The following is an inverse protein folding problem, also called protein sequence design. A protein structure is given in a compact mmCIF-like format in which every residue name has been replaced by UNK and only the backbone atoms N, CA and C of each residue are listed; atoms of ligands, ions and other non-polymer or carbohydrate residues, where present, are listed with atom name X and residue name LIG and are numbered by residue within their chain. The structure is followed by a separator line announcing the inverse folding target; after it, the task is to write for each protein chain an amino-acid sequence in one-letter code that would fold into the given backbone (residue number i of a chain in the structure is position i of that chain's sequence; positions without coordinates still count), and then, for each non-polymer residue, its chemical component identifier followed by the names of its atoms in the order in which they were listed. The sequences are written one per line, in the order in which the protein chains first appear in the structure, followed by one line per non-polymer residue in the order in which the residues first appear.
data_IF_374481706895
#
_entry.id   IF_374481706895
#
_cell.length_a   1.000
_cell.length_b   1.000
_cell.length_c   1.000
_cell.angle_alpha   90.00
_cell.angle_beta   90.00
_cell.angle_gamma   90.00
#
_symmetry.space_group_name_H-M   'P 1'
#
loop_
_entity.id
_entity.type
_entity.pdbx_description
1 polymer ?
#
# COMPACT_ATOMS: atom_id res chain seq x y z
N UNK A 1 56.27 10.77 18.91
CA UNK A 1 55.81 12.01 18.06
C UNK A 1 56.68 13.18 19.06
N UNK A 2 57.28 14.00 18.71
CA UNK A 2 57.97 15.25 19.67
C UNK A 2 57.17 16.17 19.46
N UNK A 3 58.02 17.23 18.96
CA UNK A 3 57.31 18.51 19.57
C UNK A 3 55.80 18.88 18.09
N UNK A 4 56.11 18.13 17.30
CA UNK A 4 55.11 17.98 16.40
C UNK A 4 53.45 17.49 16.56
N UNK A 5 53.42 16.78 18.05
CA UNK A 5 52.69 16.01 18.40
C UNK A 5 51.76 17.31 19.23
N UNK A 6 52.40 18.04 20.27
CA UNK A 6 51.94 19.26 20.75
C UNK A 6 51.59 20.01 19.93
N UNK A 7 52.12 20.76 18.93
CA UNK A 7 51.69 21.63 17.82
C UNK A 7 49.78 20.65 17.38
N UNK A 8 49.84 19.65 16.72
CA UNK A 8 48.88 19.37 16.60
C UNK A 8 48.05 19.09 17.28
N UNK A 9 48.35 18.82 18.82
CA UNK A 9 47.53 18.37 19.96
C UNK A 9 46.64 20.17 19.74
N UNK A 10 47.67 21.06 19.88
CA UNK A 10 47.32 22.71 20.17
C UNK A 10 46.74 22.94 18.40
N UNK A 11 46.90 22.27 18.07
CA UNK A 11 45.76 22.42 16.22
C UNK A 11 44.45 21.67 16.57
N UNK A 12 44.50 21.11 17.06
CA UNK A 12 42.90 19.98 17.44
C UNK A 12 42.53 20.91 18.48
N UNK A 13 42.99 21.12 19.79
CA UNK A 13 42.27 21.95 20.89
C UNK A 13 41.91 23.45 20.53
N UNK A 14 42.37 24.32 19.77
CA UNK A 14 42.16 25.10 18.89
C UNK A 14 41.22 24.93 17.63
N UNK A 15 40.88 24.14 17.35
CA UNK A 15 40.13 24.06 16.48
C UNK A 15 38.48 23.92 16.80
N UNK A 16 38.20 23.23 18.72
CA UNK A 16 37.37 22.84 19.04
C UNK A 16 37.16 23.87 19.89
N UNK A 17 38.02 24.56 20.36
CA UNK A 17 37.65 25.70 21.25
C UNK A 17 37.39 27.05 20.09
N UNK A 18 37.44 27.30 18.48
CA UNK A 18 36.94 28.18 17.92
C UNK A 18 35.87 27.13 17.88
N UNK A 19 35.29 26.12 17.30
CA UNK A 19 34.39 25.69 16.66
C UNK A 19 33.03 26.42 18.38
N UNK A 20 32.11 27.18 17.58
CA UNK A 20 31.18 28.30 18.92
C UNK A 20 30.26 26.83 18.25
N UNK A 21 30.13 26.36 19.79
CA UNK A 21 28.91 24.79 19.84
C UNK A 21 27.90 25.37 19.54
N UNK A 22 27.16 25.89 19.31
CA UNK A 22 26.07 26.50 19.05
C UNK A 22 25.22 26.30 17.37
N UNK A 23 27.08 26.33 16.79
CA UNK A 23 26.78 25.89 15.32
C UNK A 23 26.63 24.55 14.72
N UNK A 24 27.82 24.00 15.72
CA UNK A 24 27.90 22.56 15.17
C UNK A 24 26.85 21.76 15.97
N UNK A 25 25.84 22.42 17.14
CA UNK A 25 24.47 22.04 17.60
C UNK A 25 23.82 22.22 16.68
N UNK A 26 23.28 23.38 16.11
CA UNK A 26 22.51 23.73 15.19
C UNK A 26 22.55 23.02 13.76
N UNK A 27 23.71 22.60 13.30
CA UNK A 27 23.66 21.72 12.25
C UNK A 27 23.01 20.10 12.55
N UNK A 28 23.64 19.70 13.73
CA UNK A 28 23.43 18.53 14.05
C UNK A 28 21.61 18.36 14.38
N UNK A 29 21.35 19.63 14.82
CA UNK A 29 19.54 19.13 15.22
C UNK A 29 18.96 19.16 13.67
N UNK A 30 19.68 20.04 12.48
CA UNK A 30 18.87 20.07 11.82
C UNK A 30 18.85 18.87 10.71
N UNK A 31 20.32 18.37 11.11
CA UNK A 31 20.33 16.47 10.11
C UNK A 31 19.40 15.82 11.47
N UNK A 32 19.37 16.01 12.45
CA UNK A 32 18.45 15.35 13.44
C UNK A 32 17.12 15.21 12.45
N UNK A 33 16.39 16.11 12.82
CA UNK A 33 15.36 16.72 11.98
C UNK A 33 14.69 15.92 10.70
N UNK A 34 15.82 15.96 9.75
CA UNK A 34 16.01 15.83 8.33
C UNK A 34 16.27 14.05 8.42
N UNK A 35 16.89 13.51 9.27
CA UNK A 35 16.73 12.33 9.33
C UNK A 35 15.45 11.91 10.03
N UNK A 36 15.03 12.08 10.60
CA UNK A 36 13.54 12.15 11.50
C UNK A 36 12.60 11.35 10.65
N UNK A 37 12.18 13.14 9.89
CA UNK A 37 11.17 12.85 8.86
C UNK A 37 11.82 12.26 7.64
N UNK A 38 12.95 12.29 7.06
CA UNK A 38 13.33 11.07 6.24
C UNK A 38 12.75 9.54 6.40
N UNK A 39 13.21 9.42 7.77
CA UNK A 39 12.64 8.33 8.36
C UNK A 39 11.00 7.84 8.07
N UNK A 40 10.20 8.91 8.72
CA UNK A 40 8.82 9.24 8.58
C UNK A 40 8.33 7.99 7.15
N UNK A 41 8.78 9.56 6.51
CA UNK A 41 8.76 8.90 4.83
C UNK A 41 8.52 7.70 4.06
N UNK A 42 9.52 7.07 4.85
CA UNK A 42 10.24 5.77 4.09
C UNK A 42 9.07 5.12 4.60
N UNK A 43 8.82 5.16 5.85
CA UNK A 43 7.75 4.07 6.50
C UNK A 43 6.62 4.12 5.85
N UNK A 44 5.94 5.60 5.91
CA UNK A 44 4.52 5.37 5.02
C UNK A 44 4.80 5.26 3.44
N UNK A 45 5.68 5.81 2.97
CA UNK A 45 6.44 5.10 1.61
C UNK A 45 5.62 3.74 1.15
N UNK A 46 6.37 2.99 2.43
CA UNK A 46 6.92 1.42 2.45
C UNK A 46 5.44 0.69 2.57
N UNK A 47 4.15 1.09 3.37
CA UNK A 47 3.04 0.47 3.58
C UNK A 47 2.11 1.48 2.96
N UNK A 48 2.69 2.23 1.88
CA UNK A 48 1.83 2.87 0.85
C UNK A 48 1.96 2.35 -0.53
N UNK A 49 3.26 1.41 -0.55
CA UNK A 49 3.55 1.00 -1.61
C UNK A 49 3.15 -1.07 -1.68
N UNK A 50 2.96 -1.12 -0.21
CA UNK A 50 2.03 -2.07 -0.01
C UNK A 50 0.56 -2.76 -0.38
N UNK A 51 0.16 -1.42 0.03
CA UNK A 51 -1.64 -1.17 -0.16
C UNK A 51 -1.64 -0.32 -1.11
N UNK A 52 -0.87 -0.48 -2.30
CA UNK A 52 -0.81 0.32 -3.57
C UNK A 52 -1.78 1.61 -3.79
N UNK A 53 -0.83 2.53 -3.21
CA UNK A 53 -1.57 3.41 -3.19
C UNK A 53 -0.87 4.70 -4.32
N UNK A 54 -1.45 5.38 -5.11
CA UNK A 54 -0.55 5.79 -6.13
C UNK A 54 -0.02 7.64 -5.93
N UNK A 55 -0.72 7.82 -4.82
CA UNK A 55 -0.11 9.28 -4.28
C UNK A 55 -0.35 9.80 -2.90
N UNK A 56 1.14 9.75 -2.48
CA UNK A 56 1.57 9.72 -1.14
C UNK A 56 0.72 11.79 -0.74
N UNK A 57 -0.19 11.74 -0.05
CA UNK A 57 -0.46 13.05 0.41
C UNK A 57 0.77 13.70 1.16
N UNK A 58 0.81 15.26 1.49
CA UNK A 58 1.54 15.77 2.07
C UNK A 58 1.84 15.29 3.46
N UNK A 59 3.55 14.76 4.09
CA UNK A 59 3.39 13.93 5.39
C UNK A 59 3.22 15.12 6.57
N UNK A 60 3.45 16.21 6.42
CA UNK A 60 3.86 17.33 6.86
C UNK A 60 2.21 17.61 7.78
N UNK A 61 1.22 17.60 6.65
CA UNK A 61 -0.21 17.73 7.06
C UNK A 61 -0.54 16.87 8.16
N UNK A 62 -0.39 15.37 8.41
CA UNK A 62 -0.47 14.49 8.59
C UNK A 62 0.60 14.46 9.92
N UNK A 63 1.52 15.14 10.30
CA UNK A 63 1.97 14.32 11.18
C UNK A 63 1.59 15.31 13.19
N UNK A 64 0.72 16.16 13.07
CA UNK A 64 0.19 16.56 14.12
C UNK A 64 -0.57 15.57 14.46
N UNK A 65 -1.54 14.36 13.57
CA UNK A 65 -2.63 13.27 13.70
C UNK A 65 -1.80 12.21 14.31
N UNK A 66 -0.45 12.24 13.99
CA UNK A 66 0.46 11.13 14.12
C UNK A 66 1.25 11.26 15.70
N UNK A 67 1.68 12.63 15.82
CA UNK A 67 2.06 12.92 17.27
C UNK A 67 0.97 12.76 18.17
N UNK A 68 0.25 12.93 17.64
CA UNK A 68 -1.08 13.13 18.75
C UNK A 68 -1.37 11.79 19.19
N UNK A 69 -1.67 10.41 18.45
CA UNK A 69 -1.51 9.23 18.76
C UNK A 69 -0.03 8.58 19.14
N UNK A 70 1.50 9.12 19.06
CA UNK A 70 2.14 8.72 19.15
C UNK A 70 2.41 8.86 20.98
N UNK A 71 1.97 10.56 21.12
CA UNK A 71 2.23 11.04 22.87
C UNK A 71 0.83 10.24 23.46
N UNK A 72 -0.34 9.95 23.10
CA UNK A 72 -1.27 10.07 24.01
C UNK A 72 -1.15 8.02 24.14
N UNK A 73 -1.03 7.74 23.43
CA UNK A 73 -0.51 6.29 22.90
C UNK A 73 0.41 5.53 24.08
N UNK A 74 1.50 5.72 23.96
CA UNK A 74 1.91 5.32 25.48
C UNK A 74 1.51 5.78 26.80
N UNK A 75 0.85 7.34 26.80
CA UNK A 75 0.18 8.16 28.15
C UNK A 75 -0.47 7.22 28.44
N UNK A 76 -1.45 6.49 27.47
CA UNK A 76 -2.77 5.42 27.73
C UNK A 76 -2.23 4.16 28.10
N UNK A 77 -1.17 3.47 27.48
CA UNK A 77 -0.61 2.66 27.79
C UNK A 77 -0.29 2.28 28.98
N UNK A 78 0.63 3.62 29.48
CA UNK A 78 1.62 2.91 30.75
C UNK A 78 0.32 3.13 32.01
N UNK A 79 -0.17 4.16 31.61
CA UNK A 79 -1.99 4.30 32.70
C UNK A 79 -2.81 3.22 32.84
N UNK A 80 -2.95 2.06 31.58
CA UNK A 80 -3.75 1.04 31.71
C UNK A 80 -2.77 0.42 32.44
N UNK A 81 -1.63 0.32 32.04
CA UNK A 81 -0.34 -0.94 33.21
C UNK A 81 -0.58 -0.70 33.96
N UNK A 82 -0.58 0.67 35.05
CA UNK A 82 -0.86 1.29 35.77
C UNK A 82 -2.05 1.27 37.13
N UNK A 83 -3.09 1.02 35.92
CA UNK A 83 -4.49 0.48 36.59
C UNK A 83 -4.69 -1.11 36.44
N UNK A 84 -4.30 -1.84 35.54
CA UNK A 84 -3.66 -3.06 35.85
C UNK A 84 -3.20 -3.84 36.83
N UNK A 85 -2.03 -3.18 37.51
CA UNK A 85 -1.04 -3.32 38.06
C UNK A 85 -1.70 -3.20 39.85
N UNK A 86 -2.84 -2.13 39.70
CA UNK A 86 -3.65 -1.73 40.76
C UNK A 86 -4.59 -2.77 40.89
N UNK A 87 -5.48 -3.30 39.99
CA UNK A 87 -6.40 -4.17 39.93
C UNK A 87 -5.95 -5.64 39.98
N UNK A 88 -5.02 -5.85 39.99
CA UNK A 88 -4.06 -6.90 40.36
C UNK A 88 -3.16 -7.28 41.55
N UNK A 89 -3.07 -6.38 41.88
CA UNK A 89 -2.78 -6.01 43.36
C UNK A 89 -4.00 -6.63 44.68
N UNK A 90 -5.42 -6.41 44.26
CA UNK A 90 -6.35 -6.04 44.88
C UNK A 90 -6.28 -7.38 45.56
N UNK A 91 -6.78 -7.09 47.07
CA UNK A 91 -6.54 -8.51 47.60
C UNK A 91 -7.98 -9.74 47.16
N UNK A 92 -9.14 -8.81 46.64
CA UNK A 92 -9.91 -10.03 46.38
C UNK A 92 -9.49 -10.64 44.75
N UNK A 93 -9.08 -10.09 43.86
CA UNK A 93 -8.13 -10.55 42.73
C UNK A 93 -7.01 -11.79 43.06
N UNK A 94 -6.23 -11.27 44.65
CA UNK A 94 -5.07 -12.59 44.87
C UNK A 94 -6.32 -13.25 45.27
N UNK A 95 -7.08 -13.34 46.10
CA UNK A 95 -7.87 -14.53 46.68
C UNK A 95 -9.10 -15.21 45.78
N UNK A 96 -9.06 -14.88 45.04
CA UNK A 96 -10.02 -15.33 43.82
C UNK A 96 -9.05 -16.25 42.96
N UNK A 97 -7.80 -15.86 42.83
CA UNK A 97 -6.50 -16.78 42.19
C UNK A 97 -6.56 -18.08 42.79
N UNK A 98 -6.76 -18.41 44.16
CA UNK A 98 -6.64 -19.50 45.08
C UNK A 98 -7.81 -20.26 44.52
N UNK A 99 -8.81 -20.18 43.47
CA UNK A 99 -9.87 -20.78 42.86
C UNK A 99 -9.03 -21.52 41.69
N UNK A 100 -8.64 -22.95 41.63
CA UNK A 100 -7.94 -23.36 40.71
C UNK A 100 -8.49 -23.46 39.30
N UNK A 101 -9.58 -22.63 38.88
CA UNK A 101 -9.79 -22.14 37.77
C UNK A 101 -9.56 -20.49 37.38
N UNK A 102 -9.55 -19.98 37.93
CA UNK A 102 -8.73 -18.43 37.90
C UNK A 102 -7.28 -18.63 37.91
N UNK A 103 -6.72 -19.70 38.50
CA UNK A 103 -4.86 -19.52 38.59
C UNK A 103 -4.70 -19.95 36.83
N UNK A 104 -5.06 -20.95 36.26
CA UNK A 104 -4.82 -21.40 35.02
C UNK A 104 -5.40 -20.36 33.78
N UNK A 105 -6.33 -19.66 34.09
CA UNK A 105 -7.07 -18.72 33.43
C UNK A 105 -5.72 -17.06 33.04
N UNK A 106 -5.68 -16.65 34.31
CA UNK A 106 -4.94 -15.65 34.80
C UNK A 106 -3.06 -16.33 34.39
N UNK A 107 -2.79 -17.19 34.39
CA UNK A 107 -1.22 -17.40 33.64
C UNK A 107 -0.97 -17.60 32.54
N UNK A 108 -2.68 -17.90 31.60
CA UNK A 108 -2.74 -18.06 30.19
C UNK A 108 -3.02 -16.58 29.49
N UNK A 109 -3.42 -16.00 30.29
CA UNK A 109 -3.64 -14.29 29.82
C UNK A 109 -2.55 -13.83 29.94
N UNK A 110 -1.57 -14.20 30.81
CA UNK A 110 -0.31 -13.31 31.19
C UNK A 110 0.43 -13.79 30.22
N UNK A 111 0.94 -15.22 29.82
CA UNK A 111 1.11 -15.49 28.74
C UNK A 111 0.75 -15.06 26.64
N UNK A 112 -0.43 -14.64 26.74
CA UNK A 112 -1.05 -14.55 25.58
C UNK A 112 -0.86 -12.91 25.39
N UNK A 113 -1.24 -12.04 26.81
CA UNK A 113 -0.58 -10.40 26.98
C UNK A 113 0.15 -9.92 25.85
N UNK A 114 1.25 -10.34 25.78
CA UNK A 114 2.07 -9.79 24.98
C UNK A 114 2.07 -10.27 23.33
N UNK A 115 1.63 -11.41 23.15
CA UNK A 115 1.08 -11.46 21.72
C UNK A 115 -0.30 -10.78 21.37
N UNK A 116 -1.12 -10.54 22.34
CA UNK A 116 -2.30 -9.14 21.90
C UNK A 116 -1.65 -7.98 21.37
N UNK A 117 -0.91 -7.76 22.65
CA UNK A 117 -0.74 -5.84 22.46
C UNK A 117 0.04 -5.79 21.41
N UNK A 118 1.08 -6.83 20.67
CA UNK A 118 1.58 -6.82 19.25
C UNK A 118 1.02 -6.91 18.61
N UNK A 119 0.00 -7.83 18.17
CA UNK A 119 -0.77 -7.96 17.10
C UNK A 119 -1.67 -6.73 17.22
N UNK A 120 -2.39 -5.91 18.72
CA UNK A 120 -2.80 -4.93 18.58
C UNK A 120 -2.11 -3.73 17.75
N UNK A 121 -0.71 -3.56 18.20
CA UNK A 121 -0.22 -2.36 17.71
C UNK A 121 0.02 -2.09 16.08
N UNK A 122 0.43 -3.77 15.99
CA UNK A 122 0.61 -3.91 14.36
C UNK A 122 -0.79 -3.42 13.22
N UNK A 123 -1.93 -4.54 14.35
CA UNK A 123 -3.42 -3.71 13.19
C UNK A 123 -3.59 -2.08 13.29
N UNK A 124 -3.05 -1.58 14.53
CA UNK A 124 -3.00 -0.08 14.86
C UNK A 124 -1.90 0.30 13.82
N UNK A 125 -0.90 0.19 13.45
CA UNK A 125 -0.27 0.52 12.46
C UNK A 125 -0.67 0.47 11.08
N UNK A 126 -1.28 -0.78 10.89
CA UNK A 126 -1.60 -1.22 8.95
C UNK A 126 -3.21 -0.13 9.11
N UNK A 127 -3.76 0.18 10.37
CA UNK A 127 -5.00 0.99 10.14
C UNK A 127 -5.01 2.64 10.10
N UNK A 128 -3.97 3.27 10.50
CA UNK A 128 -3.34 4.19 10.48
C UNK A 128 -1.79 4.85 9.61
N UNK A 129 -1.13 4.07 9.18
CA UNK A 129 0.08 4.55 8.68
C UNK A 129 -0.55 4.53 7.20
N UNK A 130 -0.86 3.67 6.67
CA UNK A 130 -1.87 4.00 5.15
C UNK A 130 -2.54 5.07 4.83
N UNK A 131 -1.99 5.74 4.11
CA UNK A 131 -2.72 6.92 3.07
C UNK A 131 -3.88 6.25 2.67
N UNK A 132 -4.37 5.06 2.84
CA UNK A 132 -5.66 4.46 2.27
C UNK A 132 -6.98 3.56 3.81
N UNK A 133 -8.26 4.01 3.39
CA UNK A 133 -9.02 3.17 4.44
C UNK A 133 -9.08 2.03 4.29
N UNK A 134 -8.25 1.13 5.43
CA UNK A 134 -8.04 -0.01 5.66
C UNK A 134 -9.39 -0.79 6.69
N UNK A 135 -9.89 -1.84 6.10
CA UNK A 135 -10.81 -2.16 7.21
C UNK A 135 -10.45 -2.86 8.18
N UNK A 136 -10.65 -3.11 9.60
CA UNK A 136 -10.37 -3.72 10.87
C UNK A 136 -10.44 -4.98 10.33
N UNK A 137 -11.43 -5.76 10.32
CA UNK A 137 -11.02 -7.40 10.03
C UNK A 137 -9.76 -7.76 9.48
N UNK A 138 -9.42 -6.81 8.22
CA UNK A 138 -8.48 -7.37 7.55
C UNK A 138 -6.80 -6.63 7.96
N UNK A 139 -7.13 -5.55 8.67
CA UNK A 139 -5.92 -5.09 9.59
C UNK A 139 -5.86 -5.96 10.33
N UNK A 140 -6.42 -6.61 11.26
CA UNK A 140 -6.61 -7.72 12.81
C UNK A 140 -5.90 -9.01 11.83
N UNK A 141 -6.55 -9.68 10.95
CA UNK A 141 -5.72 -10.72 10.64
C UNK A 141 -4.37 -10.10 10.23
N UNK A 142 -4.11 -9.47 9.09
CA UNK A 142 -2.53 -9.15 8.96
C UNK A 142 -2.24 -8.92 10.16
N UNK A 143 -2.40 -8.52 11.79
CA UNK A 143 -2.13 -7.73 12.94
C UNK A 143 -1.50 -9.24 14.01
N UNK A 144 -2.88 -9.89 13.74
CA UNK A 144 -2.63 -11.61 14.23
C UNK A 144 -1.15 -12.00 13.65
N UNK A 145 -0.99 -11.97 12.32
CA UNK A 145 -0.19 -12.90 11.38
C UNK A 145 0.97 -12.30 11.59
N UNK A 146 1.11 -11.20 11.85
CA UNK A 146 2.88 -10.23 12.34
C UNK A 146 3.06 -10.69 13.59
N UNK A 147 2.00 -10.60 14.53
CA UNK A 147 2.01 -10.63 16.23
C UNK A 147 2.73 -11.69 16.47
N UNK A 148 2.01 -13.10 15.88
CA UNK A 148 2.98 -14.22 15.89
C UNK A 148 4.01 -14.77 15.22
N UNK A 149 4.20 -14.30 14.24
CA UNK A 149 5.44 -14.14 13.73
C UNK A 149 6.63 -13.28 14.21
N UNK A 150 6.23 -12.32 15.05
CA UNK A 150 7.06 -11.34 16.13
C UNK A 150 7.46 -12.06 17.27
N UNK A 151 6.16 -12.84 17.50
CA UNK A 151 7.20 -13.83 19.23
C UNK A 151 8.29 -14.94 18.56
N UNK A 152 7.37 -15.48 17.41
CA UNK A 152 7.86 -16.75 17.13
C UNK A 152 9.60 -16.22 17.04
N UNK A 153 9.82 -15.08 15.85
CA UNK A 153 11.37 -14.72 15.38
C UNK A 153 11.70 -14.35 16.83
N UNK A 154 11.47 -13.48 18.12
CA UNK A 154 12.10 -13.12 18.89
C UNK A 154 12.30 -14.23 19.63
N UNK A 155 11.51 -15.33 19.80
CA UNK A 155 11.69 -16.89 20.69
C UNK A 155 13.29 -16.88 20.00
N UNK A 156 13.10 -17.16 18.41
CA UNK A 156 14.29 -17.55 17.80
C UNK A 156 15.31 -16.70 18.47
N UNK A 157 15.31 -15.38 17.89
CA UNK A 157 16.64 -14.42 18.34
C UNK A 157 17.40 -15.02 19.52
N UNK A 158 16.51 -14.56 20.57
CA UNK A 158 16.64 -14.52 22.01
C UNK A 158 17.92 -16.12 22.10
N UNK A 159 17.64 -17.12 21.68
CA UNK A 159 18.05 -18.01 21.66
C UNK A 159 19.40 -17.64 21.15
N UNK A 160 19.08 -17.67 19.77
CA UNK A 160 20.29 -17.24 18.90
C UNK A 160 21.62 -16.44 19.66
N UNK A 161 20.89 -15.29 19.92
CA UNK A 161 21.85 -14.17 20.88
C UNK A 161 22.61 -14.68 22.07
N UNK A 162 21.47 -15.32 23.17
CA UNK A 162 22.37 -15.97 23.92
C UNK A 162 22.93 -16.83 23.80
N UNK A 163 23.44 -18.08 22.78
CA UNK A 163 24.30 -19.21 22.65
C UNK A 163 25.10 -18.44 21.59
N UNK A 164 25.24 -17.57 21.25
CA UNK A 164 26.67 -16.76 20.65
C UNK A 164 27.32 -16.18 21.35
N UNK A 165 26.90 -15.07 21.85
CA UNK A 165 27.11 -14.48 22.92
C UNK A 165 28.21 -15.50 24.25
N UNK A 166 28.00 -16.56 24.28
CA UNK A 166 29.11 -17.47 24.92
C UNK A 166 30.22 -17.76 24.08
N UNK A 167 30.38 -17.65 23.07
CA UNK A 167 31.81 -17.69 22.48
C UNK A 167 32.06 -16.56 21.76
N UNK A 168 32.26 -15.71 22.20
CA UNK A 168 32.77 -13.97 21.60
C UNK A 168 33.03 -13.33 22.61
N UNK A 169 34.49 -13.30 23.26
CA UNK A 169 35.34 -12.66 24.24
C UNK A 169 35.88 -11.34 23.37
N UNK A 170 36.31 -11.04 22.59
CA UNK A 170 37.11 -10.11 21.86
C UNK A 170 36.05 -8.99 21.30
N UNK A 171 35.23 -9.68 20.38
CA UNK A 171 34.29 -8.77 19.24
C UNK A 171 33.20 -8.24 19.93
N UNK A 172 32.66 -8.79 21.32
CA UNK A 172 31.38 -8.24 21.54
C UNK A 172 30.58 -7.41 21.37
N UNK A 173 31.40 -6.34 21.39
CA UNK A 173 30.86 -4.83 21.51
C UNK A 173 31.06 -4.34 19.81
N UNK A 174 31.50 -4.82 19.02
CA UNK A 174 31.19 -4.56 17.21
C UNK A 174 29.89 -5.62 16.73
N UNK A 175 29.83 -6.93 17.26
CA UNK A 175 28.58 -7.63 17.29
C UNK A 175 27.33 -6.88 18.28
N UNK A 176 26.98 -6.66 18.77
CA UNK A 176 26.02 -5.96 19.00
C UNK A 176 25.30 -4.83 18.17
N UNK A 177 25.87 -4.13 17.70
CA UNK A 177 25.67 -3.53 16.41
C UNK A 177 24.85 -4.33 15.22
N UNK A 178 25.36 -4.87 14.79
CA UNK A 178 25.10 -5.92 14.10
C UNK A 178 23.56 -6.64 13.68
N UNK A 179 24.41 -7.29 14.80
CA UNK A 179 22.85 -8.26 15.79
C UNK A 179 21.68 -7.52 15.96
N UNK A 180 21.64 -5.85 16.57
CA UNK A 180 20.40 -4.91 16.20
C UNK A 180 20.26 -4.43 15.17
N UNK A 181 20.79 -4.53 14.30
CA UNK A 181 20.92 -4.34 12.69
C UNK A 181 19.93 -5.22 12.19
N UNK A 182 20.14 -6.80 12.59
CA UNK A 182 19.63 -8.12 12.15
C UNK A 182 18.09 -8.22 13.09
N UNK A 183 18.39 -7.80 13.97
CA UNK A 183 16.54 -7.92 14.95
C UNK A 183 15.60 -6.56 13.99
N UNK A 184 16.02 -5.71 13.89
CA UNK A 184 15.73 -4.29 13.23
C UNK A 184 14.94 -4.60 11.92
N UNK A 185 15.96 -5.25 11.02
CA UNK A 185 15.86 -5.77 9.60
C UNK A 185 14.24 -6.95 9.94
N UNK A 186 14.78 -7.99 10.85
CA UNK A 186 13.70 -9.09 10.95
C UNK A 186 12.43 -8.31 10.94
N UNK A 187 12.12 -7.38 12.17
CA UNK A 187 10.80 -6.66 13.10
C UNK A 187 10.22 -5.71 11.76
N UNK A 188 11.08 -5.36 10.96
CA UNK A 188 10.46 -4.05 9.61
C UNK A 188 9.91 -5.51 8.65
N UNK A 189 10.96 -6.54 8.09
CA UNK A 189 10.55 -7.83 7.52
C UNK A 189 8.78 -8.50 7.84
N UNK A 190 9.10 -8.53 9.14
CA UNK A 190 7.52 -9.09 9.76
C UNK A 190 6.57 -8.25 9.75
N UNK A 191 6.73 -6.81 9.75
CA UNK A 191 6.12 -5.82 9.86
C UNK A 191 5.16 -5.52 8.47
N UNK A 192 6.23 -5.77 7.40
CA UNK A 192 5.62 -5.09 6.30
C UNK A 192 5.09 -6.82 5.77
N UNK A 193 4.67 -7.97 5.76
CA UNK A 193 4.44 -9.60 5.54
C UNK A 193 3.14 -9.18 6.40
N UNK A 194 2.92 -8.79 7.76
CA UNK A 194 1.83 -8.66 8.25
C UNK A 194 1.37 -7.85 7.48
N UNK A 195 1.86 -6.38 7.13
CA UNK A 195 0.95 -5.27 6.13
C UNK A 195 0.23 -6.17 4.58
N UNK A 196 1.46 -6.51 4.08
CA UNK A 196 0.47 -7.35 3.01
C UNK A 196 -0.17 -8.20 3.18
N UNK A 197 -0.54 -9.31 4.09
CA UNK A 197 -1.06 -10.33 4.96
C UNK A 197 -2.60 -9.67 4.98
N UNK A 198 -2.58 -8.06 5.22
CA UNK A 198 -3.63 -7.36 5.75
C UNK A 198 -4.58 -6.84 4.11
N UNK A 199 -3.17 -6.15 3.24
CA UNK A 199 -3.80 -5.79 1.87
C UNK A 199 -4.99 -7.27 1.32
N UNK A 200 -4.15 -8.23 0.98
CA UNK A 200 -4.67 -9.46 0.40
C UNK A 200 -6.12 -9.76 1.21
N UNK A 201 -6.08 -9.76 3.09
CA UNK A 201 -7.46 -10.08 2.83
C UNK A 201 -8.48 -9.19 2.94
N UNK A 202 -8.18 -8.40 2.80
CA UNK A 202 -8.79 -6.54 2.65
C UNK A 202 -9.49 -6.68 0.88
N UNK A 203 -8.23 -6.98 -0.07
CA UNK A 203 -8.69 -7.24 -1.45
C UNK A 203 -8.33 -8.46 -2.01
N UNK A 204 -8.90 -9.71 -1.68
CA UNK A 204 -8.78 -10.92 -2.41
C UNK A 204 -8.45 -11.15 -3.84
N UNK A 205 -9.04 -10.39 -5.02
CA UNK A 205 -8.89 -10.31 -6.19
C UNK A 205 -7.44 -9.83 -6.53
N UNK A 206 -6.89 -9.36 -6.23
CA UNK A 206 -5.45 -8.36 -6.18
C UNK A 206 -4.12 -10.30 -5.59
N UNK A 207 -5.01 -10.90 -5.15
CA UNK A 207 -4.13 -12.41 -4.65
C UNK A 207 -4.14 -13.42 -6.21
N UNK A 208 -2.68 -13.13 -6.47
CA UNK A 208 -2.02 -13.75 -8.03
C UNK A 208 -1.70 -14.80 -7.29
N UNK A 209 -2.52 -15.98 -7.86
CA UNK A 209 -1.91 -17.54 -7.79
C UNK A 209 -1.11 -17.51 -8.96
N UNK A 210 -0.03 -17.08 -9.03
CA UNK A 210 1.28 -17.44 -9.75
C UNK A 210 1.97 -16.22 -10.42
N UNK A 211 3.17 -15.91 -10.85
CA UNK A 211 3.77 -15.40 -11.51
C UNK A 211 3.91 -15.17 -12.83
N UNK A 212 2.78 -15.59 -13.36
CA UNK A 212 2.57 -15.18 -15.12
C UNK A 212 2.11 -13.49 -14.97
N UNK A 213 3.03 -13.03 -16.24
CA UNK A 213 2.60 -11.44 -16.73
C UNK A 213 1.13 -11.39 -16.86
N UNK A 214 0.20 -10.58 -16.41
CA UNK A 214 -0.82 -10.51 -16.77
C UNK A 214 -0.75 -10.75 -18.43
N UNK A 215 -0.98 -11.27 -19.24
CA UNK A 215 -0.95 -11.24 -20.48
C UNK A 215 -2.20 -11.16 -21.25
N UNK A 216 -2.56 -10.30 -21.42
CA UNK A 216 -4.58 -9.93 -22.27
C UNK A 216 -4.03 -9.64 -23.48
N UNK A 217 -5.01 -10.62 -24.15
CA UNK A 217 -4.79 -10.73 -25.67
C UNK A 217 -5.32 -9.38 -26.16
N UNK A 218 -5.28 -8.47 -27.23
CA UNK A 218 -5.69 -7.52 -27.74
C UNK A 218 -7.44 -7.02 -28.06
N UNK A 219 -7.58 -8.49 -28.33
CA UNK A 219 -9.42 -8.49 -28.51
C UNK A 219 -10.00 -8.37 -26.85
N UNK A 220 -9.45 -8.91 -26.13
CA UNK A 220 -10.04 -8.34 -24.88
C UNK A 220 -9.56 -7.18 -24.05
N UNK A 221 -8.76 -6.72 -24.43
CA UNK A 221 -8.39 -5.12 -24.08
C UNK A 221 -9.32 -4.47 -24.74
N UNK A 222 -9.73 -4.30 -26.15
CA UNK A 222 -11.10 -4.16 -26.93
C UNK A 222 -12.34 -4.33 -26.62
N UNK A 223 -12.54 -4.94 -25.75
CA UNK A 223 -14.10 -5.76 -25.33
C UNK A 223 -14.09 -4.78 -23.90
N UNK A 224 -12.97 -4.89 -23.09
CA UNK A 224 -13.36 -4.41 -21.75
C UNK A 224 -13.28 -3.12 -21.82
N UNK A 225 -12.77 -2.40 -22.32
CA UNK A 225 -12.73 -1.37 -22.86
C UNK A 225 -14.27 -0.43 -23.43
N UNK A 226 -14.57 -1.65 -24.44
CA UNK A 226 -16.13 -0.99 -24.90
C UNK A 226 -17.07 -1.09 -24.01
N UNK A 227 -16.75 -2.43 -22.99
CA UNK A 227 -17.58 -2.65 -21.72
C UNK A 227 -17.88 -1.52 -20.75
N UNK A 228 -16.34 -0.77 -20.25
CA UNK A 228 -16.47 0.01 -19.41
C UNK A 228 -17.23 1.35 -20.10
N UNK A 229 -16.89 1.97 -21.16
CA UNK A 229 -17.74 3.05 -21.46
C UNK A 229 -18.92 2.88 -21.79
N UNK A 230 -19.56 1.42 -22.60
CA UNK A 230 -20.88 1.49 -22.70
C UNK A 230 -21.77 1.19 -20.91
N UNK A 231 -21.02 0.65 -20.34
CA UNK A 231 -21.66 0.38 -18.80
C UNK A 231 -22.17 2.14 -18.45
N UNK A 232 -20.71 2.53 -17.90
CA UNK A 232 -20.40 4.11 -18.25
C UNK A 232 -21.96 5.10 -18.17
N UNK A 233 -21.95 4.58 -20.31
CA UNK A 233 -23.01 5.69 -21.25
C UNK A 233 -24.47 5.38 -20.80
N UNK A 234 -24.74 3.75 -20.28
CA UNK A 234 -25.83 3.40 -19.96
C UNK A 234 -26.32 3.79 -18.63
N UNK A 235 -25.29 3.78 -17.76
CA UNK A 235 -25.74 4.33 -16.40
C UNK A 235 -26.07 5.94 -16.19
N UNK A 236 -25.14 6.12 -17.10
CA UNK A 236 -25.08 7.90 -17.16
C UNK A 236 -26.47 8.33 -17.71
N UNK A 237 -27.11 7.39 -19.12
CA UNK A 237 -28.42 7.92 -19.86
C UNK A 237 -29.64 7.66 -19.08
N UNK A 238 -29.25 6.39 -18.18
CA UNK A 238 -30.61 5.83 -17.40
C UNK A 238 -30.52 6.88 -15.62
N UNK A 239 -29.67 7.51 -15.52
CA UNK A 239 -29.57 8.20 -14.07
C UNK A 239 -29.45 7.76 -13.08
N UNK A 240 -28.70 6.49 -13.41
CA UNK A 240 -28.42 5.26 -12.16
C UNK A 240 -27.07 5.51 -11.60
N UNK A 241 -26.68 4.91 -10.12
CA UNK A 241 -25.47 5.33 -9.35
C UNK A 241 -24.27 4.60 -10.62
N UNK A 242 -23.34 6.14 -10.56
CA UNK A 242 -21.79 6.00 -11.56
C UNK A 242 -21.60 4.38 -10.91
N UNK A 243 -21.07 3.99 -12.05
CA UNK A 243 -20.56 2.25 -11.95
C UNK A 243 -19.27 2.04 -10.98
N UNK A 244 -18.67 1.17 -10.30
CA UNK A 244 -17.65 1.32 -9.62
C UNK A 244 -16.29 0.15 -10.48
N UNK A 245 -15.38 0.11 -10.70
CA UNK A 245 -14.45 -0.66 -11.29
C UNK A 245 -14.48 -2.01 -10.86
N UNK A 246 -14.70 -2.26 -9.38
CA UNK A 246 -14.99 -3.54 -8.40
C UNK A 246 -16.83 -4.27 -9.49
N UNK A 247 -17.67 -3.47 -9.47
CA UNK A 247 -18.97 -3.81 -10.11
C UNK A 247 -18.87 -4.36 -11.60
N UNK A 248 -17.69 -3.57 -12.36
CA UNK A 248 -17.68 -4.47 -13.80
C UNK A 248 -16.88 -5.21 -13.90
N UNK A 249 -15.80 -5.32 -12.80
CA UNK A 249 -14.81 -6.68 -12.44
C UNK A 249 -15.87 -7.93 -12.36
N UNK A 250 -16.85 -7.70 -11.29
CA UNK A 250 -18.06 -8.75 -11.02
C UNK A 250 -18.63 -9.18 -12.37
N UNK A 251 -19.12 -8.09 -12.80
CA UNK A 251 -20.27 -8.38 -14.22
C UNK A 251 -20.04 -9.39 -15.15
N UNK A 252 -18.29 -9.00 -15.90
CA UNK A 252 -17.25 -9.37 -16.48
C UNK A 252 -16.82 -10.66 -16.34
N UNK A 253 -16.93 -10.91 -15.10
CA UNK A 253 -16.22 -12.40 -14.25
C UNK A 253 -14.81 -12.64 -14.70
N UNK A 254 -13.85 -11.43 -14.49
CA UNK A 254 -12.86 -11.23 -14.45
C UNK A 254 -12.37 -10.40 -13.48
N UNK A 255 -10.85 -10.62 -12.97
CA UNK A 255 -10.29 -9.43 -11.99
C UNK A 255 -10.10 -8.40 -12.43
N UNK A 256 -10.41 -7.51 -11.50
CA UNK A 256 -10.66 -6.13 -11.55
C UNK A 256 -8.65 -5.42 -11.82
N UNK A 257 -7.87 -6.34 -11.84
CA UNK A 257 -6.37 -6.39 -11.99
C UNK A 257 -6.13 -6.16 -13.98
N UNK A 258 -7.57 -7.04 -14.42
CA UNK A 258 -7.10 -7.03 -15.55
C UNK A 258 -8.01 -5.89 -16.33
N UNK A 259 -9.16 -4.77 -15.77
CA UNK A 259 -9.17 -3.72 -16.23
C UNK A 259 -8.65 -2.03 -15.55
N UNK A 260 -7.57 -2.97 -14.87
CA UNK A 260 -7.33 -1.23 -14.01
C UNK A 260 -6.62 -1.16 -15.40
N UNK A 261 -5.27 -1.76 -16.33
CA UNK A 261 -4.82 -0.87 -17.08
C UNK A 261 -5.01 -0.01 -18.26
N UNK A 262 -6.71 -1.00 -18.96
CA UNK A 262 -7.57 -0.49 -19.57
C UNK A 262 -8.25 1.10 -19.23
N UNK A 263 -8.57 0.94 -18.09
CA UNK A 263 -9.39 2.12 -17.55
C UNK A 263 -8.41 3.41 -17.55
N UNK A 264 -7.07 2.71 -17.21
CA UNK A 264 -6.17 4.04 -17.25
C UNK A 264 -6.06 4.83 -18.37
N UNK A 265 -5.92 3.63 -19.42
CA UNK A 265 -5.83 4.35 -20.74
C UNK A 265 -7.33 5.25 -20.89
N UNK A 266 -8.12 5.00 -20.83
CA UNK A 266 -9.76 5.48 -20.86
C UNK A 266 -9.40 6.69 -20.06
N UNK A 267 -8.95 7.15 -18.84
CA UNK A 267 -8.90 8.39 -18.03
C UNK A 267 -7.91 8.96 -18.72
N UNK A 268 -7.28 8.82 -19.34
CA UNK A 268 -6.45 9.37 -20.12
C UNK A 268 -6.36 10.22 -20.91
N UNK A 269 -7.05 9.40 -22.02
CA UNK A 269 -7.98 9.62 -23.07
C UNK A 269 -9.14 10.68 -23.31
N UNK A 270 -9.14 11.15 -21.71
CA UNK A 270 -10.65 11.64 -21.33
C UNK A 270 -11.64 10.87 -21.49
N UNK A 271 -12.15 9.82 -21.92
CA UNK A 271 -13.16 8.97 -22.40
C UNK A 271 -14.20 8.78 -20.99
N UNK A 272 -13.34 8.37 -20.00
CA UNK A 272 -14.05 8.19 -18.56
C UNK A 272 -13.01 9.27 -17.65
N UNK A 273 -14.23 9.52 -16.83
CA UNK A 273 -13.74 10.61 -15.40
C UNK A 273 -14.40 9.66 -13.79
N UNK A 274 -13.74 10.11 -13.20
CA UNK A 274 -13.50 9.49 -11.73
C UNK A 274 -14.51 10.23 -11.14
N UNK A 275 -15.88 10.47 -10.36
CA UNK A 275 -16.36 11.00 -9.73
C UNK A 275 -16.74 9.97 -8.17
N UNK A 276 -16.27 10.74 -7.05
CA UNK A 276 -16.83 10.48 -5.69
C UNK A 276 -16.39 9.36 -5.18
N UNK A 277 -16.64 8.54 -4.98
CA UNK A 277 -16.30 7.16 -3.82
C UNK A 277 -15.93 6.15 -5.57
N UNK A 278 -15.17 6.79 -6.20
CA UNK A 278 -14.40 5.70 -7.06
C UNK A 278 -15.85 5.24 -8.39
N UNK A 279 -16.65 5.91 -8.28
CA UNK A 279 -17.66 5.81 -9.51
C UNK A 279 -17.36 6.13 -11.03
N UNK A 280 -17.42 5.72 -12.14
CA UNK A 280 -16.77 5.83 -13.33
C UNK A 280 -18.30 6.36 -13.83
N UNK A 281 -17.76 7.66 -14.89
CA UNK A 281 -19.09 8.30 -15.38
C UNK A 281 -18.18 8.75 -16.94
N UNK A 282 -18.77 8.73 -17.42
CA UNK A 282 -18.53 9.13 -19.41
C UNK A 282 -17.79 10.49 -19.17
N UNK A 283 -16.60 10.89 -19.43
CA UNK A 283 -15.71 12.02 -19.46
C UNK A 283 -16.36 12.96 -20.55
N UNK A 284 -17.21 12.75 -21.40
CA UNK A 284 -17.66 13.62 -22.56
C UNK A 284 -18.77 13.61 -23.04
N UNK A 285 -19.77 14.15 -23.25
CA UNK A 285 -21.71 13.57 -23.92
C UNK A 285 -21.27 11.93 -24.58
N UNK A 286 -21.95 10.82 -24.31
CA UNK A 286 -21.74 9.54 -25.30
C UNK A 286 -22.42 9.59 -26.72
N UNK A 287 -23.02 10.84 -26.72
CA UNK A 287 -23.36 11.27 -28.35
C UNK A 287 -22.64 11.86 -29.39
N UNK A 288 -21.04 12.09 -28.49
CA UNK A 288 -19.88 12.51 -29.12
C UNK A 288 -18.56 11.64 -29.12
N UNK A 289 -18.90 10.56 -27.98
CA UNK A 289 -17.50 9.52 -27.93
C UNK A 289 -17.68 8.33 -29.06
N UNK A 290 -17.13 8.57 -29.53
CA UNK A 290 -17.35 7.42 -31.03
C UNK A 290 -16.10 6.45 -30.52
N UNK A 291 -16.92 4.97 -31.50
CA UNK A 291 -15.85 3.94 -31.25
C UNK A 291 -14.76 3.84 -31.74
N UNK A 292 -14.48 4.73 -32.63
CA UNK A 292 -12.85 4.75 -33.05
C UNK A 292 -12.53 5.31 -32.00
N UNK A 293 -12.37 6.16 -30.96
CA UNK A 293 -11.77 7.34 -30.40
C UNK A 293 -11.36 5.82 -29.04
N UNK A 294 -12.16 5.40 -28.68
CA UNK A 294 -12.39 4.21 -27.53
C UNK A 294 -11.50 3.35 -28.10
N UNK A 295 -11.37 2.54 -29.54
CA UNK A 295 -10.67 1.54 -29.90
C UNK A 295 -9.12 2.25 -30.32
N UNK A 296 -8.74 3.29 -30.43
CA UNK A 296 -7.55 4.12 -30.90
C UNK A 296 -7.00 4.40 -29.18
N UNK A 297 -7.80 4.64 -28.04
CA UNK A 297 -7.44 4.89 -26.92
C UNK A 297 -6.76 3.52 -26.18
N UNK A 298 -7.06 2.56 -26.90
CA UNK A 298 -6.83 1.16 -26.18
C UNK A 298 -5.65 0.45 -27.27
N UNK A 299 -5.49 0.77 -28.26
CA UNK A 299 -4.67 0.48 -29.51
C UNK A 299 -3.02 1.00 -29.07
N UNK A 300 -3.43 2.24 -29.41
CA UNK A 300 -2.38 3.57 -29.88
C UNK A 300 -1.59 3.38 -28.77
N UNK A 301 -0.22 3.98 -28.49
CA UNK A 301 0.76 4.48 -28.04
C UNK A 301 0.31 5.58 -26.86
N UNK A 302 0.80 5.19 -25.55
CA UNK A 302 0.37 6.24 -24.70
C UNK A 302 2.03 6.95 -24.34
N UNK A 303 1.48 8.23 -23.59
CA UNK A 303 3.10 8.26 -22.93
C UNK A 303 3.74 7.89 -21.70
N UNK A 304 2.52 6.95 -21.13
CA UNK A 304 3.41 6.23 -20.33
C UNK A 304 3.49 4.99 -20.85
N UNK A 305 3.90 4.29 -21.74
CA UNK A 305 4.06 3.03 -22.20
C UNK A 305 6.02 2.92 -22.80
N UNK A 306 6.65 2.50 -21.94
CA UNK A 306 7.79 1.77 -22.12
C UNK A 306 8.54 2.32 -23.22
N UNK A 307 8.37 1.41 -23.83
CA UNK A 307 8.02 1.47 -25.64
C UNK A 307 6.93 1.55 -26.39
N UNK A 308 7.35 2.67 -27.08
CA UNK A 308 6.49 3.43 -28.03
C UNK A 308 6.89 3.45 -29.07
N UNK A 309 8.23 3.32 -29.49
CA UNK A 309 8.83 3.17 -30.70
C UNK A 309 9.64 2.09 -30.73
N UNK A 310 9.81 1.82 -32.13
CA UNK A 310 10.54 0.92 -33.06
C UNK A 310 10.53 1.23 -34.41
N UNK A 311 11.84 0.45 -34.72
CA UNK A 311 12.51 0.17 -36.45
C UNK A 311 11.43 -0.63 -36.93
N UNK A 312 10.65 -0.35 -37.65
CA UNK A 312 9.90 -1.49 -38.83
C UNK A 312 10.09 -1.14 -40.08
N UNK A 313 10.10 -2.54 -40.69
CA UNK A 313 10.24 -2.26 -42.33
C UNK A 313 8.86 -1.52 -42.42
N UNK A 314 9.42 -0.57 -44.19
CA UNK A 314 8.01 0.14 -45.13
C UNK A 314 6.77 -0.34 -44.70
N UNK A 315 6.83 -1.46 -45.19
CA UNK A 315 6.11 -2.42 -45.72
C UNK A 315 5.17 -2.90 -44.30
N UNK A 316 5.68 -2.98 -43.24
CA UNK A 316 5.24 -3.26 -41.84
C UNK A 316 3.95 -1.90 -41.85
N UNK A 317 4.73 -1.02 -41.78
CA UNK A 317 4.17 0.38 -41.71
C UNK A 317 2.84 0.57 -42.26
N UNK A 318 3.40 0.58 -43.97
CA UNK A 318 2.10 0.45 -44.25
C UNK A 318 0.58 -0.35 -44.01
N UNK A 319 1.28 -1.32 -43.93
CA UNK A 319 -0.31 -2.80 -43.12
C UNK A 319 -0.28 -1.92 -42.00
N UNK A 320 -0.23 -1.56 -41.14
CA UNK A 320 -0.07 -1.03 -40.04
C UNK A 320 -1.33 0.39 -40.04
N UNK A 321 -0.67 0.96 -41.22
CA UNK A 321 -1.22 2.27 -41.53
C UNK A 321 -2.50 1.98 -41.90
N UNK A 322 -2.64 1.58 -42.83
CA UNK A 322 -4.25 1.28 -43.50
C UNK A 322 -4.92 0.28 -42.96
N UNK A 323 -4.47 -0.63 -41.65
CA UNK A 323 -5.30 -1.44 -40.79
C UNK A 323 -6.07 -0.43 -39.76
N UNK A 324 -5.29 0.79 -39.09
CA UNK A 324 -5.70 1.64 -37.97
C UNK A 324 -6.71 2.60 -38.88
N UNK A 325 -6.53 3.29 -40.42
CA UNK A 325 -7.29 4.01 -41.09
C UNK A 325 -8.85 3.35 -41.46
N UNK A 326 -8.59 1.93 -41.84
CA UNK A 326 -9.67 1.01 -41.73
C UNK A 326 -11.05 1.06 -40.87
N UNK A 327 -10.37 0.96 -39.81
CA UNK A 327 -10.92 0.85 -38.23
C UNK A 327 -11.41 2.62 -38.23
N UNK A 328 -10.40 3.65 -37.68
CA UNK A 328 -11.17 4.88 -37.73
C UNK A 328 -12.14 5.37 -39.29
N UNK A 329 -11.93 4.83 -40.07
CA UNK A 329 -12.85 4.85 -41.46
C UNK A 329 -14.38 4.21 -40.78
N UNK A 330 -14.43 3.40 -40.61
CA UNK A 330 -15.46 2.37 -40.48
C UNK A 330 -15.96 2.80 -38.98
N UNK A 331 -15.56 3.03 -38.43
CA UNK A 331 -16.67 3.58 -36.77
C UNK A 331 -16.40 5.04 -36.57
N UNK A 332 -15.96 5.72 -37.49
CA UNK A 332 -15.85 6.85 -37.03
C UNK A 332 -17.12 8.12 -37.00
N UNK A 333 -18.29 7.30 -37.74
CA UNK A 333 -19.84 7.98 -37.76
C UNK A 333 -20.54 7.35 -36.45
N UNK A 334 -20.29 5.87 -35.95
CA UNK A 334 -20.79 5.41 -34.77
C UNK A 334 -20.79 5.89 -33.30
N UNK A 335 -21.42 6.65 -32.65
CA UNK A 335 -21.38 7.11 -31.20
C UNK A 335 -21.89 6.28 -30.57
N UNK A 336 -21.15 5.99 -29.32
CA UNK A 336 -21.23 5.19 -28.11
C UNK A 336 -23.17 5.42 -27.90
N UNK A 337 -23.84 6.75 -28.18
CA UNK A 337 -24.98 6.22 -27.48
C UNK A 337 -25.69 5.95 -28.98
N UNK A 338 -25.48 5.80 -30.06
CA UNK A 338 -25.96 5.08 -31.35
C UNK A 338 -25.87 4.02 -31.26
N UNK A 339 -24.96 2.96 -30.94
CA UNK A 339 -24.49 2.14 -30.70
C UNK A 339 -25.07 1.40 -29.37
N UNK A 340 -26.07 2.27 -28.42
CA UNK A 340 -26.78 1.60 -27.10
C UNK A 340 -27.96 1.87 -27.36
N UNK A 341 -28.45 2.56 -28.63
CA UNK A 341 -29.71 2.79 -28.62
C UNK A 341 -30.38 1.67 -29.98
N UNK A 342 -29.28 1.21 -31.23
CA UNK A 342 -29.83 0.36 -31.86
C UNK A 342 -29.59 -1.06 -31.69
N UNK A 343 -28.91 -1.24 -29.83
CA UNK A 343 -28.39 -2.65 -29.38
C UNK A 343 -29.74 -2.68 -28.45
N UNK A 344 -30.68 -1.83 -27.82
CA UNK A 344 -31.72 -1.64 -27.43
C UNK A 344 -32.71 -2.43 -28.22
N UNK A 345 -33.23 -1.63 -29.45
CA UNK A 345 -34.33 -1.74 -30.36
C UNK A 345 -33.88 -3.55 -30.69
N UNK A 346 -33.24 -4.02 -31.04
CA UNK A 346 -32.58 -5.48 -31.28
C UNK A 346 -33.37 -6.59 -30.03
N UNK A 347 -33.39 -6.08 -28.99
CA UNK A 347 -33.98 -6.81 -27.89
C UNK A 347 -35.56 -6.69 -27.69
N UNK A 348 -36.09 -5.76 -28.29
CA UNK A 348 -37.80 -6.26 -28.69
C UNK A 348 -38.16 -6.85 -29.55
N UNK A 349 -37.15 -7.72 -30.68
CA UNK A 349 -37.33 -8.29 -31.92
C UNK A 349 -37.85 -9.60 -32.14
N UNK A 350 -37.01 -10.15 -29.91
CA UNK A 350 -36.92 -11.94 -29.85
C UNK A 350 -38.56 -12.39 -29.79
N UNK A 351 -38.94 -13.36 -31.08
CA UNK A 351 -40.27 -13.44 -30.97
C UNK A 351 -40.39 -14.59 -29.65
N UNK A 352 -41.83 -13.91 -28.57
CA UNK A 352 -42.24 -14.92 -27.61
C UNK A 352 -42.27 -16.36 -28.76
N UNK A 353 -41.45 -17.56 -27.74
CA UNK A 353 -42.24 -19.07 -28.28
C UNK A 353 -42.22 -19.90 -27.16
#
# INVERSE_FOLDING_TARGET
LGSRGEDLTRQVMGFVDNIKGGLLAGIGLILLIYTSVSMIKKVEDSFNYVFRVEHSRNVLQRFSEYLSVLLIGPVLMVTAMGLLAYVGNLDIVQNAAGISGIHETTLLVGQLLPYILISGLFTFSYMFIPNTRVNFFAALGGGITGGILWSTTGLLFTRFVVSATRNIDIYASFAVVIVALMWLYLSWLILLIGAQTAFYLQKPEYLRIGYKPLNIGNRLREKIGLEVIFEAARRFRDGKTPVTADEIATQIDQPGLVISPVLRRLTNAGLIAESGKQGLIPGRDPSTIRISDILGAIRNDHQRDIFNHGKWAPDVNAIDLNINSSIEGFYSNLSVYDALSNATGNNEQTPKT
#
